data_IF_552604011228
#
_entry.id   IF_552604011228
#
_cell.length_a   1.000
_cell.length_b   1.000
_cell.length_c   1.000
_cell.angle_alpha   90.00
_cell.angle_beta   90.00
_cell.angle_gamma   90.00
#
_symmetry.space_group_name_H-M   'P 1'
#
loop_
_entity.id
_entity.type
_entity.pdbx_description
1 polymer ?
#
# COMPACT_ATOMS: atom_id res chain seq x y z
N UNK A 1 35.82 -42.18 -15.91
CA UNK A 1 35.89 -41.96 -15.72
C UNK A 1 35.55 -41.07 -14.74
N UNK A 2 35.18 -40.35 -15.45
CA UNK A 2 34.81 -39.74 -14.49
C UNK A 2 33.71 -39.46 -14.02
N UNK A 3 32.62 -39.13 -14.34
CA UNK A 3 31.74 -38.05 -14.39
C UNK A 3 31.37 -37.67 -13.73
N UNK A 4 31.28 -37.31 -13.49
CA UNK A 4 30.34 -36.10 -13.32
C UNK A 4 29.69 -35.68 -13.10
N UNK A 5 29.52 -35.15 -12.65
CA UNK A 5 29.01 -34.67 -11.89
C UNK A 5 28.41 -33.67 -11.88
N UNK A 6 28.26 -33.42 -12.38
CA UNK A 6 27.48 -32.21 -11.95
C UNK A 6 26.41 -31.95 -11.73
N UNK A 7 25.93 -31.68 -10.84
CA UNK A 7 25.28 -32.03 -10.14
C UNK A 7 24.98 -30.53 -10.50
N UNK A 8 24.03 -29.76 -10.64
CA UNK A 8 23.50 -29.15 -10.84
C UNK A 8 22.99 -28.43 -10.10
N UNK A 9 23.17 -27.24 -9.53
CA UNK A 9 22.22 -27.02 -8.23
C UNK A 9 21.82 -26.56 -9.29
N UNK A 10 20.36 -26.25 -8.98
CA UNK A 10 19.68 -26.02 -8.71
C UNK A 10 18.97 -25.23 -8.10
N UNK A 11 19.97 -24.13 -7.30
CA UNK A 11 18.94 -23.42 -6.83
C UNK A 11 18.15 -22.85 -7.33
N UNK A 12 17.24 -22.77 -7.39
CA UNK A 12 15.61 -22.22 -7.45
C UNK A 12 15.41 -21.50 -6.29
N UNK A 13 16.01 -20.70 -6.20
CA UNK A 13 15.31 -19.52 -5.47
C UNK A 13 14.16 -19.90 -5.59
N UNK A 14 13.18 -20.13 -4.91
CA UNK A 14 12.55 -19.46 -4.89
C UNK A 14 12.16 -18.70 -3.74
N UNK A 15 12.36 -17.48 -4.72
CA UNK A 15 11.99 -16.48 -3.67
C UNK A 15 10.33 -16.20 -3.26
N UNK A 16 10.80 -14.98 -2.47
CA UNK A 16 9.59 -14.58 -1.99
C UNK A 16 8.30 -14.28 -3.06
N UNK A 17 8.25 -14.97 -4.26
CA UNK A 17 6.82 -14.55 -4.75
C UNK A 17 5.69 -14.00 -4.15
N UNK A 18 5.71 -14.67 -2.93
CA UNK A 18 4.50 -14.32 -2.29
C UNK A 18 4.57 -12.92 -1.49
N UNK A 19 5.90 -12.50 -1.35
CA UNK A 19 6.15 -11.37 0.01
C UNK A 19 6.22 -10.07 -1.62
N UNK A 20 6.60 -10.32 -2.73
CA UNK A 20 6.60 -9.68 -3.81
C UNK A 20 4.72 -9.20 -4.14
N UNK A 21 4.40 -9.97 -4.16
CA UNK A 21 2.57 -9.95 -4.39
C UNK A 21 2.13 -9.07 -3.09
N UNK A 22 2.55 -9.24 -1.80
CA UNK A 22 1.77 -8.36 -0.89
C UNK A 22 2.43 -7.36 -0.79
N UNK A 23 3.78 -6.95 -1.36
CA UNK A 23 4.49 -5.67 -1.32
C UNK A 23 3.77 -5.16 -2.57
N UNK A 24 3.07 -5.47 -3.74
CA UNK A 24 2.81 -4.55 -4.92
C UNK A 24 0.86 -4.46 -4.68
N UNK A 25 0.48 -5.33 -4.03
CA UNK A 25 -0.47 -4.96 -3.50
C UNK A 25 -0.77 -3.58 -2.60
N UNK A 26 -0.06 -4.08 -1.65
CA UNK A 26 0.35 -2.62 -0.29
C UNK A 26 0.28 -1.66 -1.16
N UNK A 27 1.34 -1.39 -1.95
CA UNK A 27 1.93 -0.39 -2.42
C UNK A 27 1.09 0.37 -3.37
N UNK A 28 -0.19 -0.76 -4.51
CA UNK A 28 -1.15 -0.13 -4.39
C UNK A 28 -2.30 0.52 -3.97
N UNK A 29 -2.74 -0.07 -3.01
CA UNK A 29 -3.38 0.15 -2.21
C UNK A 29 -3.04 1.79 -1.50
N UNK A 30 -2.06 1.81 -1.17
CA UNK A 30 -1.55 3.03 -0.66
C UNK A 30 -1.45 4.31 -2.09
N UNK A 31 -0.98 3.96 -3.38
CA UNK A 31 -0.87 4.75 -3.93
C UNK A 31 -2.63 5.49 -4.18
N UNK A 32 -3.14 4.14 -4.42
CA UNK A 32 -5.23 4.77 -4.43
C UNK A 32 -5.37 5.88 -3.55
N UNK A 33 -5.33 5.19 -1.77
CA UNK A 33 -5.95 6.39 -0.99
C UNK A 33 -5.01 7.49 -1.12
N UNK A 34 -3.90 7.39 -1.49
CA UNK A 34 -2.95 9.12 -1.32
C UNK A 34 -3.35 9.36 -3.18
N UNK A 35 -3.85 8.96 -4.05
CA UNK A 35 -4.41 9.47 -4.76
C UNK A 35 -5.67 10.56 -4.70
N UNK A 36 -6.54 9.69 -4.24
CA UNK A 36 -8.04 9.58 -3.70
C UNK A 36 -8.16 10.92 -2.47
N UNK A 37 -7.22 11.01 -1.98
CA UNK A 37 -7.04 11.87 -0.70
C UNK A 37 -6.91 12.94 -1.46
N UNK A 38 -6.01 13.53 -2.25
CA UNK A 38 -5.52 14.56 -3.12
C UNK A 38 -7.13 15.31 -3.98
N UNK A 39 -7.70 14.19 -4.68
CA UNK A 39 -8.45 14.57 -5.27
C UNK A 39 -9.64 15.15 -4.86
N UNK A 40 -10.11 14.60 -2.84
CA UNK A 40 -10.96 14.87 -1.78
C UNK A 40 -10.62 15.84 -1.30
N UNK A 41 -9.53 16.45 -1.29
CA UNK A 41 -9.07 17.37 -0.67
C UNK A 41 -9.72 18.70 -0.58
N UNK A 42 -9.68 19.30 -1.73
CA UNK A 42 -10.65 20.44 -2.15
C UNK A 42 -12.14 20.69 -1.66
N UNK A 43 -12.34 19.62 -1.49
CA UNK A 43 -13.58 19.73 -0.62
C UNK A 43 -14.22 20.29 0.60
N UNK A 44 -13.01 20.51 1.20
CA UNK A 44 -12.58 21.29 2.58
C UNK A 44 -13.20 20.40 3.72
N UNK A 45 -13.34 19.07 3.56
CA UNK A 45 -14.21 18.11 4.69
C UNK A 45 -13.15 17.70 5.72
N UNK A 46 -12.97 17.40 6.95
CA UNK A 46 -12.09 17.08 7.91
C UNK A 46 -10.96 15.55 7.07
N UNK A 47 -10.43 15.85 7.54
CA UNK A 47 -9.40 14.94 6.57
C UNK A 47 -9.53 13.28 6.86
N UNK A 48 -9.69 13.00 8.42
CA UNK A 48 -11.06 11.67 8.76
C UNK A 48 -11.71 11.41 7.88
N UNK A 49 -12.62 12.20 7.43
CA UNK A 49 -13.65 12.29 6.61
C UNK A 49 -13.24 11.67 5.40
N UNK A 50 -12.38 12.33 4.59
CA UNK A 50 -11.67 12.58 3.34
C UNK A 50 -10.68 10.66 3.46
N UNK A 51 -10.28 10.58 4.80
CA UNK A 51 -9.79 9.35 4.93
C UNK A 51 -10.32 7.70 4.29
N UNK A 52 -11.88 8.12 4.88
CA UNK A 52 -12.78 7.10 4.98
C UNK A 52 -13.50 6.80 3.82
N UNK A 53 -13.52 7.99 2.71
CA UNK A 53 -14.14 8.34 1.62
C UNK A 53 -12.83 7.38 0.83
N UNK A 54 -11.71 7.70 0.86
CA UNK A 54 -10.86 7.02 -0.07
C UNK A 54 -10.70 5.89 0.24
N UNK A 55 -10.73 5.23 1.15
CA UNK A 55 -10.95 3.87 1.60
C UNK A 55 -11.61 2.70 1.21
N UNK A 56 -13.18 3.88 0.52
CA UNK A 56 -14.26 3.15 0.15
C UNK A 56 -13.66 2.72 -1.17
N UNK A 57 -13.45 4.00 -1.55
CA UNK A 57 -13.06 4.20 -3.29
C UNK A 57 -12.25 3.13 -3.38
N UNK A 58 -11.04 3.26 -2.47
CA UNK A 58 -9.87 2.12 -2.68
C UNK A 58 -10.15 0.72 -2.28
N UNK A 59 -11.53 0.38 -1.96
CA UNK A 59 -11.88 -0.97 -1.91
C UNK A 59 -10.98 -2.51 -2.72
N UNK A 60 -11.50 -1.96 -3.83
CA UNK A 60 -10.62 -3.16 -4.95
C UNK A 60 -9.35 -3.53 -4.51
N UNK A 61 -8.53 -2.33 -3.90
CA UNK A 61 -7.16 -2.74 -3.74
C UNK A 61 -7.40 -3.59 -2.60
N UNK A 62 -7.82 -3.46 -1.34
CA UNK A 62 -8.49 -4.05 -0.20
C UNK A 62 -8.44 -5.40 -0.43
N UNK A 63 -9.05 -5.47 -1.59
CA UNK A 63 -9.85 -7.03 -2.04
C UNK A 63 -8.02 -7.71 -2.61
N UNK A 64 -7.52 -6.98 -3.19
CA UNK A 64 -6.09 -7.52 -3.52
C UNK A 64 -5.23 -7.90 -2.98
N UNK A 65 -5.12 -6.74 -1.42
CA UNK A 65 -4.34 -6.83 -0.50
C UNK A 65 -4.26 -8.15 0.74
N UNK A 66 -6.04 -8.60 0.36
CA UNK A 66 -6.22 -9.96 1.16
C UNK A 66 -5.99 -11.12 0.53
N UNK A 67 -6.31 -11.09 -0.90
CA UNK A 67 -6.03 -11.99 -1.46
C UNK A 67 -4.55 -12.36 -1.88
N UNK A 68 -3.38 -11.53 -1.51
CA UNK A 68 -2.01 -11.38 -1.50
C UNK A 68 -1.63 -11.98 -0.36
N UNK A 69 -2.43 -12.25 1.04
CA UNK A 69 -2.05 -12.63 1.65
C UNK A 69 -2.59 -13.78 2.97
N UNK A 70 -3.68 -13.93 1.43
CA UNK A 70 -4.77 -14.98 2.00
C UNK A 70 -3.59 -16.54 2.60
N UNK A 71 -4.69 -16.87 3.88
CA UNK A 71 -3.38 -18.07 4.20
C UNK A 71 -2.41 -18.01 4.67
N UNK A 72 -1.76 -17.14 4.54
CA UNK A 72 0.07 -16.38 5.71
C UNK A 72 -0.51 -16.50 6.96
N UNK A 73 0.54 -16.85 7.78
CA UNK A 73 0.27 -16.32 9.00
C UNK A 73 0.43 -15.23 9.47
N UNK A 74 -0.76 -14.70 10.50
CA UNK A 74 -1.19 -13.38 10.98
C UNK A 74 -1.56 -12.31 9.76
N UNK A 75 -2.54 -13.26 9.00
CA UNK A 75 -3.00 -12.30 7.60
C UNK A 75 -3.86 -11.25 8.26
N UNK A 76 -4.75 -11.56 9.08
CA UNK A 76 -5.45 -10.88 9.53
C UNK A 76 -4.88 -9.54 10.11
N UNK A 77 -3.80 -9.66 10.84
CA UNK A 77 -3.00 -8.67 11.28
C UNK A 77 -2.24 -7.96 10.48
N UNK A 78 -1.74 -8.61 9.52
CA UNK A 78 -1.45 -7.57 8.59
C UNK A 78 -2.45 -6.73 7.77
N UNK A 79 -3.19 -7.60 7.38
CA UNK A 79 -4.51 -6.77 6.64
C UNK A 79 -4.49 -5.51 7.20
N UNK A 80 -5.20 -5.91 8.78
CA UNK A 80 -5.79 -4.36 9.59
C UNK A 80 -4.51 -3.34 9.97
N UNK A 81 -3.16 -4.38 9.68
CA UNK A 81 -2.36 -2.89 9.49
C UNK A 81 -1.84 -2.04 8.37
N UNK A 82 -1.89 -2.70 7.16
CA UNK A 82 -2.24 -2.05 5.73
C UNK A 82 -3.45 -1.18 5.94
N UNK A 83 -4.76 -1.38 6.72
CA UNK A 83 -5.51 -0.59 5.98
C UNK A 83 -5.54 0.57 7.36
N UNK A 84 -4.99 0.29 8.47
CA UNK A 84 -4.41 1.14 9.37
C UNK A 84 -3.67 2.30 8.59
N UNK A 85 -2.51 2.04 8.14
CA UNK A 85 -1.73 2.47 7.72
C UNK A 85 -2.00 3.54 6.50
N UNK A 86 -3.08 3.08 5.84
CA UNK A 86 -3.66 4.00 4.48
C UNK A 86 -4.24 4.98 4.99
N UNK A 87 -5.21 4.86 6.17
CA UNK A 87 -5.71 5.62 7.13
C UNK A 87 -4.94 6.71 6.89
N UNK A 88 -3.95 6.50 7.74
CA UNK A 88 -2.82 6.95 8.37
C UNK A 88 -2.09 8.29 7.17
N UNK A 89 -2.12 7.61 6.02
CA UNK A 89 -1.15 8.38 4.73
C UNK A 89 -2.68 9.40 4.39
N UNK A 90 -4.20 8.44 4.12
CA UNK A 90 -4.50 9.43 3.45
C UNK A 90 -4.74 10.74 4.14
N UNK A 91 -4.97 10.81 5.89
CA UNK A 91 -5.33 11.90 6.97
C UNK A 91 -3.54 12.67 6.29
N UNK A 92 -3.15 11.92 6.15
CA UNK A 92 -0.95 12.48 6.25
C UNK A 92 -1.30 13.58 4.70
N UNK A 93 -1.81 12.60 3.89
CA UNK A 93 -1.48 13.82 2.29
C UNK A 93 -2.17 14.75 2.32
N UNK A 94 -3.63 14.74 3.03
CA UNK A 94 -4.83 15.98 3.14
C UNK A 94 -4.07 17.14 4.65
N UNK A 95 -3.76 16.66 5.03
CA UNK A 95 -2.82 17.75 6.10
C UNK A 95 -1.48 18.51 5.33
N UNK A 96 -1.01 17.59 4.51
CA UNK A 96 0.07 18.00 3.93
C UNK A 96 -0.42 19.08 3.07
N UNK A 97 -1.36 18.41 1.99
CA UNK A 97 -1.82 19.17 0.83
C UNK A 97 -2.12 20.61 1.33
N UNK A 98 -3.09 20.82 2.57
CA UNK A 98 -3.34 21.76 3.06
C UNK A 98 -2.37 22.75 3.65
N UNK A 99 -1.18 22.61 4.18
CA UNK A 99 -0.22 23.56 4.81
C UNK A 99 0.39 23.77 3.49
N UNK A 100 0.70 22.98 2.40
CA UNK A 100 1.84 23.41 0.84
C UNK A 100 0.63 24.67 0.32
N UNK A 101 -1.00 24.20 0.82
CA UNK A 101 -1.87 25.42 0.17
C UNK A 101 -1.73 26.89 0.73
N UNK A 102 -1.32 26.31 1.86
CA UNK A 102 -1.32 27.66 2.76
C UNK A 102 0.14 28.66 2.70
N UNK A 103 1.35 27.72 3.08
CA UNK A 103 2.38 28.27 3.16
C UNK A 103 2.88 28.51 1.74
N UNK A 104 2.49 27.32 0.83
CA UNK A 104 3.33 27.59 -1.02
C UNK A 104 4.50 26.47 -0.99
N UNK A 105 4.16 26.10 0.72
CA UNK A 105 5.64 25.26 0.23
C UNK A 105 4.73 23.58 -0.32
N UNK A 106 5.81 23.33 -0.52
CA UNK A 106 5.12 21.86 -1.32
C UNK A 106 5.97 20.89 -0.97
N UNK A 107 6.74 20.68 -0.92
CA UNK A 107 8.02 19.84 -1.27
C UNK A 107 7.41 18.34 -0.19
N UNK A 108 6.82 18.82 0.69
CA UNK A 108 6.59 17.61 2.06
C UNK A 108 5.34 16.58 1.02
N UNK A 109 4.80 17.19 -0.13
CA UNK A 109 3.73 16.47 -0.71
C UNK A 109 3.90 16.16 -2.30
N UNK A 110 4.84 15.81 -2.12
CA UNK A 110 5.48 15.37 -3.63
C UNK A 110 5.67 13.58 -3.38
#
# INVERSE_FOLDING_TARGET
MRLWILCGLLLVSSGPAMSDAVDDARTGYYTCVKTMAKRLEPSGEPAATIADAASVDCMGNVATVYSAIQGSPGSKETAEHVLHNGAALAIATVVGQRLCNKTKDCELVK
#
